data_IF_495582359604
#
_entry.id   IF_495582359604
#
_cell.length_a   1.000
_cell.length_b   1.000
_cell.length_c   1.000
_cell.angle_alpha   90.00
_cell.angle_beta   90.00
_cell.angle_gamma   90.00
#
_symmetry.space_group_name_H-M   'P 1'
#
loop_
_entity.id
_entity.type
_entity.pdbx_description
1 polymer ?
#
# COMPACT_ATOMS: atom_id res chain seq x y z
N UNK A 1 4.92 14.33 -25.23
CA UNK A 1 4.11 14.81 -23.91
C UNK A 1 4.56 16.34 -24.10
N UNK A 2 3.40 16.87 -24.16
CA UNK A 2 3.90 18.26 -24.02
C UNK A 2 3.02 18.45 -22.43
N UNK A 3 3.81 19.23 -21.54
CA UNK A 3 3.43 19.15 -20.34
C UNK A 3 3.30 21.07 -20.18
N UNK A 4 2.56 21.59 -19.30
CA UNK A 4 2.98 22.94 -19.18
C UNK A 4 4.02 23.79 -18.23
N UNK A 5 4.55 24.77 -18.48
CA UNK A 5 5.95 24.91 -17.73
C UNK A 5 5.08 25.27 -15.86
N UNK A 6 5.93 24.34 -15.05
CA UNK A 6 5.27 24.35 -13.85
C UNK A 6 5.08 22.61 -13.67
N UNK A 7 3.61 21.80 -14.70
CA UNK A 7 3.19 21.15 -14.08
C UNK A 7 3.51 19.57 -13.29
N UNK A 8 5.48 20.00 -13.45
CA UNK A 8 5.72 18.68 -12.03
C UNK A 8 5.40 19.21 -10.51
N UNK A 9 5.49 20.68 -10.51
CA UNK A 9 5.47 20.92 -9.21
C UNK A 9 4.15 20.31 -8.26
N UNK A 10 4.78 19.36 -7.13
CA UNK A 10 3.61 19.25 -6.19
C UNK A 10 2.34 20.18 -5.63
N UNK A 11 2.84 21.30 -5.23
CA UNK A 11 1.57 22.56 -4.56
C UNK A 11 0.67 22.51 -5.60
N UNK A 12 1.08 22.31 -7.00
CA UNK A 12 0.32 22.35 -8.50
C UNK A 12 -0.79 21.43 -9.00
N UNK A 13 -0.58 20.53 -8.32
CA UNK A 13 -0.99 19.01 -8.43
C UNK A 13 -2.75 18.99 -7.32
N UNK A 14 -3.50 18.50 -8.24
CA UNK A 14 -4.61 18.32 -7.22
C UNK A 14 -4.33 16.81 -6.17
N UNK A 15 -5.66 16.78 -5.45
CA UNK A 15 -5.20 16.28 -4.10
C UNK A 15 -5.28 14.35 -4.76
N UNK A 16 -4.01 13.87 -4.42
CA UNK A 16 -3.85 12.45 -4.90
C UNK A 16 -4.70 11.55 -3.72
N UNK A 17 -5.33 10.40 -4.27
CA UNK A 17 -5.28 9.33 -3.93
C UNK A 17 -4.87 8.21 -4.05
N UNK A 18 -3.73 7.95 -2.59
CA UNK A 18 -3.09 6.72 -2.88
C UNK A 18 -3.65 5.54 -2.09
N UNK A 19 -3.70 4.40 -2.89
CA UNK A 19 -3.77 3.50 -2.54
C UNK A 19 -2.79 2.40 -2.05
N UNK A 20 -2.65 1.81 -0.63
CA UNK A 20 -1.44 0.80 -0.15
C UNK A 20 -2.32 -0.57 -0.41
N UNK A 21 -1.44 -1.64 -1.18
CA UNK A 21 -1.40 -2.51 -1.21
C UNK A 21 -0.13 -3.53 -0.42
N UNK A 22 -0.55 -4.08 0.85
CA UNK A 22 1.34 -4.04 1.85
C UNK A 22 0.80 -5.66 1.84
N UNK A 23 -0.01 -6.47 1.33
CA UNK A 23 0.18 -8.17 1.66
C UNK A 23 0.53 -8.90 0.59
N UNK A 24 1.52 -8.29 0.17
CA UNK A 24 1.94 -9.45 -0.93
C UNK A 24 1.30 -9.71 -2.05
N UNK A 25 2.16 -10.42 -3.39
CA UNK A 25 2.05 -11.11 -4.48
C UNK A 25 0.66 -12.54 -3.86
N UNK A 26 -0.05 -12.36 -5.15
CA UNK A 26 -1.47 -14.04 -5.04
C UNK A 26 -0.08 -15.29 -5.88
N UNK A 27 0.65 -14.90 -6.38
CA UNK A 27 1.53 -15.92 -7.46
C UNK A 27 2.32 -16.54 -7.01
N UNK A 28 3.47 -15.93 -5.87
CA UNK A 28 4.68 -15.98 -5.97
C UNK A 28 4.99 -15.33 -4.14
N UNK A 29 4.35 -15.94 -3.23
CA UNK A 29 4.39 -16.04 -2.28
C UNK A 29 5.95 -16.45 -1.05
N UNK A 30 6.51 -17.52 -1.47
CA UNK A 30 7.73 -17.27 -0.98
C UNK A 30 9.31 -16.55 -1.34
N UNK A 31 8.87 -15.54 -2.41
CA UNK A 31 9.82 -14.44 -2.19
C UNK A 31 9.80 -13.36 -0.80
N UNK A 32 8.59 -13.39 -0.07
CA UNK A 32 8.17 -12.12 0.69
C UNK A 32 7.08 -13.47 1.98
N UNK A 33 7.63 -14.71 2.36
CA UNK A 33 6.90 -14.87 3.17
C UNK A 33 7.21 -14.67 4.41
N UNK A 34 8.18 -14.04 4.94
CA UNK A 34 8.75 -13.61 6.08
C UNK A 34 8.26 -12.35 6.83
N UNK A 35 7.35 -11.03 5.48
CA UNK A 35 6.96 -9.97 5.46
C UNK A 35 5.63 -9.75 5.21
N UNK A 36 5.03 -11.28 5.35
CA UNK A 36 3.49 -11.28 4.81
C UNK A 36 2.87 -11.24 6.12
N UNK A 37 2.26 -10.13 6.43
CA UNK A 37 1.41 -9.87 7.98
C UNK A 37 0.12 -11.21 7.81
N UNK A 38 -0.07 -12.02 8.40
CA UNK A 38 -1.11 -13.26 8.64
C UNK A 38 -1.92 -13.17 10.10
N UNK A 39 -1.45 -12.75 10.75
CA UNK A 39 -2.37 -11.87 11.96
C UNK A 39 -3.05 -11.23 12.00
N UNK A 40 -4.05 -10.98 12.35
CA UNK A 40 -5.03 -9.61 12.59
C UNK A 40 -4.58 -8.32 13.43
N UNK A 41 -3.88 -8.89 14.10
CA UNK A 41 -2.82 -7.76 14.82
C UNK A 41 -1.69 -7.16 13.86
N UNK A 42 -1.04 -8.39 12.66
CA UNK A 42 -0.36 -7.84 11.77
C UNK A 42 -0.79 -7.16 10.91
N UNK A 43 -1.98 -6.91 10.18
CA UNK A 43 -3.49 -6.22 9.23
C UNK A 43 -3.44 -4.98 10.01
N UNK A 44 -3.43 -5.67 11.17
CA UNK A 44 -3.73 -3.49 12.03
C UNK A 44 -2.68 -2.81 11.95
N UNK A 45 -1.46 -3.47 12.50
CA UNK A 45 -0.46 -2.60 12.33
C UNK A 45 0.19 -2.14 10.51
N UNK A 46 -0.18 -3.23 9.86
CA UNK A 46 -0.23 -3.11 8.51
C UNK A 46 -0.56 -1.65 8.24
N UNK A 47 -1.70 -1.37 8.08
CA UNK A 47 -2.85 -0.50 7.79
C UNK A 47 -2.75 0.90 8.39
N UNK A 48 -2.44 0.93 10.13
CA UNK A 48 -2.27 1.76 10.59
C UNK A 48 -0.47 2.67 9.81
N UNK A 49 0.55 1.87 9.72
CA UNK A 49 1.69 2.47 9.32
C UNK A 49 0.85 2.84 7.60
N UNK A 50 0.24 2.02 6.83
CA UNK A 50 -0.06 3.12 5.75
C UNK A 50 -0.73 4.16 5.88
N UNK A 51 -1.52 3.99 6.79
CA UNK A 51 -2.15 5.41 7.28
C UNK A 51 -1.43 6.42 7.32
N UNK A 52 -0.72 6.19 8.53
CA UNK A 52 0.62 7.36 8.80
C UNK A 52 1.34 8.12 8.18
N UNK A 53 1.66 7.29 7.08
CA UNK A 53 2.50 7.50 5.50
C UNK A 53 1.61 8.28 4.79
N UNK A 54 0.10 8.41 4.84
CA UNK A 54 -0.60 9.27 4.04
C UNK A 54 -1.36 8.71 3.31
N UNK A 55 -1.59 7.19 3.28
CA UNK A 55 -2.25 6.47 1.97
C UNK A 55 -3.85 6.91 2.78
N UNK A 56 -4.98 6.78 2.06
CA UNK A 56 -6.27 7.27 2.20
C UNK A 56 -7.45 6.05 1.56
N UNK A 57 -6.55 4.67 1.21
CA UNK A 57 -7.13 3.72 0.54
C UNK A 57 -6.13 2.66 1.13
N UNK A 58 -6.61 1.68 1.47
CA UNK A 58 -6.22 0.12 1.79
C UNK A 58 -6.79 -0.70 0.74
N UNK A 59 -5.98 -1.44 0.22
CA UNK A 59 -6.12 -2.62 -0.44
C UNK A 59 -5.68 -3.96 -0.05
N UNK A 60 -6.62 -4.68 0.54
CA UNK A 60 -6.45 -5.52 1.61
C UNK A 60 -6.69 -7.02 0.45
N UNK A 61 -5.66 -7.98 1.08
CA UNK A 61 -5.95 -9.38 0.48
C UNK A 61 -5.72 -10.08 2.10
N UNK A 62 -6.29 -11.57 2.54
CA UNK A 62 -6.49 -12.11 3.83
C UNK A 62 -6.41 -13.48 3.33
N UNK A 63 -5.64 -14.35 4.49
CA UNK A 63 -4.75 -15.24 4.08
C UNK A 63 -5.20 -15.86 5.77
N UNK A 64 -4.76 -17.96 5.50
CA UNK A 64 -4.51 -18.29 6.55
C UNK A 64 -3.73 -18.47 6.74
N UNK A 65 -3.30 -18.94 8.64
CA UNK A 65 -1.97 -18.45 9.41
C UNK A 65 -1.24 -19.41 8.50
N UNK A 66 -1.02 -20.48 7.55
CA UNK A 66 0.00 -20.86 7.24
C UNK A 66 0.37 -20.23 5.81
N UNK A 67 -0.24 -19.21 5.31
CA UNK A 67 -0.40 -18.20 4.17
C UNK A 67 -1.03 -18.68 2.79
#
# INVERSE_FOLDING_TARGET
MHFHDDALFPELQDKLVITAAPYGPEWELDDFREDLPLTMEEHIQQAVDCYEAGATVLHIHVREEDG
#
